data_IF_756443240052
#
_entry.id   IF_756443240052
#
_cell.length_a   1.000
_cell.length_b   1.000
_cell.length_c   1.000
_cell.angle_alpha   90.00
_cell.angle_beta   90.00
_cell.angle_gamma   90.00
#
_symmetry.space_group_name_H-M   'P 1'
#
loop_
_entity.id
_entity.type
_entity.pdbx_description
1 polymer ?
#
# COMPACT_ATOMS: atom_id res chain seq x y z
N UNK A 1 -42.47 21.55 -56.26
CA UNK A 1 -41.88 20.82 -55.05
C UNK A 1 -40.61 21.11 -54.95
N UNK A 2 -40.31 22.10 -53.84
CA UNK A 2 -38.85 22.69 -53.77
C UNK A 2 -38.05 22.37 -52.63
N UNK A 3 -36.51 21.82 -53.69
CA UNK A 3 -35.64 21.27 -53.35
C UNK A 3 -34.65 22.59 -52.50
N UNK A 4 -34.08 22.72 -51.36
CA UNK A 4 -32.84 23.30 -50.84
C UNK A 4 -31.90 22.59 -51.05
N UNK A 5 -30.71 23.26 -52.02
CA UNK A 5 -29.34 22.97 -52.17
C UNK A 5 -28.65 23.75 -50.68
N UNK A 6 -27.54 22.80 -49.57
CA UNK A 6 -27.37 23.57 -48.91
C UNK A 6 -26.08 23.10 -49.42
N UNK A 7 -25.49 24.45 -49.91
CA UNK A 7 -23.52 24.42 -50.45
C UNK A 7 -22.66 24.80 -49.48
N UNK A 8 -22.01 23.60 -49.42
CA UNK A 8 -20.76 23.24 -48.60
C UNK A 8 -19.72 23.99 -49.29
N UNK A 9 -19.40 24.83 -47.95
CA UNK A 9 -18.18 25.70 -48.83
C UNK A 9 -16.92 25.23 -48.19
N UNK A 10 -16.15 25.25 -48.46
CA UNK A 10 -14.50 24.63 -48.39
C UNK A 10 -13.72 25.53 -47.94
N UNK A 11 -13.53 25.17 -46.64
CA UNK A 11 -12.24 25.40 -45.82
C UNK A 11 -11.15 25.03 -46.12
N UNK A 12 -10.53 26.02 -47.18
CA UNK A 12 -9.20 26.08 -47.42
C UNK A 12 -8.08 26.07 -46.45
N UNK A 13 -7.93 25.52 -45.65
CA UNK A 13 -6.89 25.75 -44.63
C UNK A 13 -5.46 25.65 -45.22
N UNK A 14 -4.86 27.47 -45.22
CA UNK A 14 -3.85 27.08 -45.64
C UNK A 14 -2.62 27.11 -44.74
N UNK A 15 -2.31 25.77 -44.69
CA UNK A 15 -0.96 25.35 -43.93
C UNK A 15 0.20 26.43 -44.36
N UNK A 16 0.57 27.79 -43.99
CA UNK A 16 1.94 28.33 -44.36
C UNK A 16 3.09 27.26 -43.31
N UNK A 17 3.71 26.87 -43.76
CA UNK A 17 4.97 26.30 -43.26
C UNK A 17 6.37 27.10 -42.82
N UNK A 18 5.55 28.11 -41.95
CA UNK A 18 6.51 28.94 -40.70
C UNK A 18 7.94 27.87 -40.51
N UNK A 19 8.52 27.38 -41.42
CA UNK A 19 10.31 27.14 -40.65
C UNK A 19 10.65 28.21 -39.86
N UNK A 20 10.29 28.70 -39.18
CA UNK A 20 11.13 29.83 -38.19
C UNK A 20 11.58 29.01 -37.01
N UNK A 21 13.30 29.43 -37.33
CA UNK A 21 13.67 28.77 -35.57
C UNK A 21 13.06 28.62 -34.49
N UNK A 22 12.93 27.78 -33.68
CA UNK A 22 12.24 27.75 -32.55
C UNK A 22 13.95 28.08 -31.92
N UNK A 23 14.25 29.87 -31.37
CA UNK A 23 14.79 29.81 -30.65
C UNK A 23 14.56 29.23 -29.18
N UNK A 24 15.75 28.50 -28.92
CA UNK A 24 15.42 27.91 -27.52
C UNK A 24 15.29 28.90 -26.46
N UNK A 25 13.79 29.69 -25.73
CA UNK A 25 14.52 30.56 -24.83
C UNK A 25 14.61 28.84 -23.98
N UNK A 26 15.66 29.02 -23.07
CA UNK A 26 15.62 28.11 -22.20
C UNK A 26 14.43 28.55 -20.81
N UNK A 27 13.77 27.83 -20.61
CA UNK A 27 13.14 27.99 -19.67
C UNK A 27 13.84 28.42 -18.57
N UNK A 28 13.84 29.79 -18.13
CA UNK A 28 15.02 30.55 -16.69
C UNK A 28 14.70 28.72 -15.76
N UNK A 29 16.20 29.02 -15.40
CA UNK A 29 16.04 27.74 -14.50
C UNK A 29 15.05 28.17 -12.79
N UNK A 30 14.52 27.48 -13.06
CA UNK A 30 13.18 27.70 -11.51
C UNK A 30 13.92 28.18 -10.32
N UNK A 31 14.16 29.88 -10.25
CA UNK A 31 14.73 30.12 -9.16
C UNK A 31 14.20 29.05 -8.22
N UNK A 32 15.13 28.69 -7.42
CA UNK A 32 15.15 28.11 -6.18
C UNK A 32 13.62 29.18 -5.29
N UNK A 33 12.88 28.65 -4.47
CA UNK A 33 11.63 29.41 -3.49
C UNK A 33 12.45 30.14 -2.72
N UNK A 34 13.80 29.32 -2.43
CA UNK A 34 14.66 30.42 -1.19
C UNK A 34 15.33 31.09 -1.61
N UNK A 35 15.53 31.88 -3.12
CA UNK A 35 16.02 33.15 -3.26
C UNK A 35 15.03 34.23 -3.58
N UNK A 36 13.82 33.95 -3.88
CA UNK A 36 12.40 34.51 -4.15
C UNK A 36 12.08 35.64 -3.06
N UNK A 37 11.56 36.50 -2.75
CA UNK A 37 10.93 36.88 -1.82
C UNK A 37 9.32 36.90 -2.37
N UNK A 38 8.78 35.40 -1.29
CA UNK A 38 7.56 35.08 -1.15
C UNK A 38 6.29 36.46 -1.00
N UNK A 39 5.29 36.52 -1.85
CA UNK A 39 4.20 37.31 -1.12
C UNK A 39 3.99 36.36 0.24
N UNK A 40 2.56 37.12 0.39
CA UNK A 40 2.29 36.61 2.28
C UNK A 40 1.31 35.33 1.50
N UNK A 41 0.70 35.33 0.47
CA UNK A 41 -0.20 34.12 0.00
C UNK A 41 0.52 33.12 -0.05
N UNK A 42 1.54 32.85 -0.99
CA UNK A 42 2.82 31.67 -1.50
C UNK A 42 3.27 31.01 -0.10
N UNK A 43 4.02 32.35 1.21
CA UNK A 43 4.23 31.63 2.55
C UNK A 43 3.17 31.03 3.04
N UNK A 44 1.69 31.82 2.52
CA UNK A 44 1.03 30.45 3.47
C UNK A 44 0.39 29.06 3.16
N UNK A 45 0.85 29.30 1.60
CA UNK A 45 0.47 27.79 0.64
C UNK A 45 1.82 27.05 1.36
N UNK A 46 3.11 27.21 1.27
CA UNK A 46 3.87 26.67 1.83
C UNK A 46 3.91 26.15 3.23
N UNK A 47 3.68 27.45 4.00
CA UNK A 47 3.13 26.88 5.68
C UNK A 47 2.61 25.41 5.70
N UNK A 48 1.15 26.19 5.14
CA UNK A 48 0.11 25.12 5.03
C UNK A 48 0.53 23.57 4.46
N UNK A 49 1.40 23.65 3.57
CA UNK A 49 1.96 22.28 3.19
C UNK A 49 2.91 21.86 3.99
N UNK A 50 3.68 22.32 4.57
CA UNK A 50 4.88 21.70 5.93
C UNK A 50 3.99 21.56 6.58
N UNK A 51 2.96 22.04 7.26
CA UNK A 51 2.05 21.10 7.96
C UNK A 51 1.26 20.38 7.91
N UNK A 52 0.57 20.17 6.87
CA UNK A 52 0.19 18.90 6.56
C UNK A 52 1.02 17.65 6.24
N UNK A 53 2.32 17.91 5.74
CA UNK A 53 3.39 16.84 5.90
C UNK A 53 3.73 16.41 7.09
N UNK A 54 3.83 17.35 8.07
CA UNK A 54 4.00 16.86 9.23
C UNK A 54 3.33 16.28 10.05
N UNK A 55 2.32 16.78 10.25
CA UNK A 55 0.73 15.98 10.99
C UNK A 55 0.21 14.86 10.15
N UNK A 56 0.65 14.53 8.93
CA UNK A 56 -0.07 13.23 7.86
C UNK A 56 1.02 11.89 8.22
N UNK A 57 2.14 12.74 8.41
CA UNK A 57 3.45 11.77 8.89
C UNK A 57 3.13 11.02 10.84
N UNK A 58 2.89 11.92 11.61
CA UNK A 58 2.61 11.46 12.65
C UNK A 58 1.55 11.29 12.73
N UNK A 59 0.18 10.89 11.86
CA UNK A 59 -0.63 10.44 11.94
C UNK A 59 -0.65 9.00 11.15
N UNK A 60 0.22 8.74 9.65
CA UNK A 60 0.29 7.47 9.13
C UNK A 60 1.45 6.69 10.14
N UNK A 61 2.12 6.85 10.82
CA UNK A 61 3.17 6.51 11.59
C UNK A 61 2.65 6.09 12.96
N UNK A 62 1.75 6.87 13.83
CA UNK A 62 1.41 6.64 14.87
C UNK A 62 0.13 6.57 15.46
N UNK A 63 -1.34 7.18 14.23
CA UNK A 63 -2.26 6.92 14.80
C UNK A 63 -3.35 6.05 14.62
N UNK A 64 -3.88 5.18 15.61
CA UNK A 64 -4.86 4.37 16.02
C UNK A 64 -6.38 4.51 15.31
N UNK A 65 -6.47 5.36 15.38
CA UNK A 65 -8.26 6.10 14.85
C UNK A 65 -9.18 5.42 15.93
N UNK A 66 -8.69 4.81 17.33
CA UNK A 66 -9.95 4.37 18.22
C UNK A 66 -9.46 2.75 17.98
N UNK A 67 -8.84 2.02 17.15
CA UNK A 67 -8.89 0.60 16.97
C UNK A 67 -8.23 -0.04 18.05
N UNK A 68 -7.71 0.30 19.16
CA UNK A 68 -7.17 -0.46 19.99
C UNK A 68 -8.18 -1.34 20.92
N UNK A 69 -9.26 -0.34 20.31
CA UNK A 69 -10.66 -1.03 21.04
C UNK A 69 -11.26 -2.50 20.33
N UNK A 70 -10.65 -2.36 19.18
CA UNK A 70 -10.75 -3.74 18.46
C UNK A 70 -9.47 -5.00 18.58
N UNK A 71 -8.01 -4.55 18.31
CA UNK A 71 -7.38 -5.00 18.75
C UNK A 71 -6.82 -5.36 20.13
N UNK A 72 -7.03 -4.73 20.82
CA UNK A 72 -6.26 -4.62 22.55
C UNK A 72 -8.20 -5.46 23.53
N UNK A 73 -9.14 -4.59 23.18
CA UNK A 73 -10.40 -5.14 23.85
C UNK A 73 -11.26 -5.90 23.54
N UNK A 74 -11.33 -6.37 22.15
CA UNK A 74 -12.27 -7.02 21.71
C UNK A 74 -11.28 -8.86 21.48
N UNK A 75 -10.31 -8.55 20.44
CA UNK A 75 -9.18 -9.51 20.28
C UNK A 75 -8.34 -10.03 21.33
N UNK A 76 -7.81 -8.70 22.22
CA UNK A 76 -7.05 -8.87 23.22
C UNK A 76 -5.76 -9.52 22.94
N UNK A 77 -4.84 -8.73 21.89
CA UNK A 77 -3.67 -9.45 21.04
C UNK A 77 -2.98 -8.92 22.07
N UNK A 78 -3.03 -7.73 23.02
CA UNK A 78 -1.92 -7.39 23.78
C UNK A 78 -1.36 -8.73 24.98
N UNK A 79 -2.90 -9.44 25.22
CA UNK A 79 -2.10 -10.81 26.31
C UNK A 79 -1.65 -11.65 25.37
N UNK A 80 -1.39 -12.06 23.93
CA UNK A 80 -0.78 -12.67 23.36
C UNK A 80 0.69 -12.07 23.64
N UNK A 81 0.90 -10.71 23.37
CA UNK A 81 2.24 -10.08 23.15
C UNK A 81 2.98 -10.33 24.71
N UNK A 82 2.23 -10.00 25.27
CA UNK A 82 2.89 -9.84 27.09
C UNK A 82 3.21 -11.84 27.24
N UNK A 83 2.26 -12.68 27.02
CA UNK A 83 2.89 -13.94 27.55
C UNK A 83 2.47 -14.40 29.11
N UNK A 84 2.27 -15.23 29.51
CA UNK A 84 1.82 -15.67 30.62
C UNK A 84 2.78 -15.07 31.60
N UNK A 85 3.94 -14.80 31.44
CA UNK A 85 5.41 -14.77 32.57
C UNK A 85 5.06 -12.81 32.85
N UNK A 86 4.26 -12.01 31.46
CA UNK A 86 3.87 -10.86 32.27
C UNK A 86 2.06 -10.57 32.15
N UNK A 87 1.79 -11.30 32.57
CA UNK A 87 0.15 -11.03 33.26
C UNK A 87 -0.39 -11.98 32.40
N UNK A 88 -0.06 -11.67 31.06
CA UNK A 88 -0.76 -12.41 29.37
C UNK A 88 -1.29 -13.72 29.41
N UNK A 89 -1.17 -14.19 28.13
CA UNK A 89 -1.52 -15.71 27.88
C UNK A 89 -0.46 -16.30 26.96
N UNK A 90 -0.54 -17.72 27.11
CA UNK A 90 1.15 -18.38 26.28
C UNK A 90 2.54 -17.89 26.28
N UNK A 91 2.95 -18.19 25.24
CA UNK A 91 4.46 -17.73 25.74
C UNK A 91 4.73 -16.71 26.04
N UNK A 92 4.45 -15.55 24.91
CA UNK A 92 4.47 -14.18 24.83
C UNK A 92 5.29 -14.03 23.36
N UNK A 93 5.03 -12.50 22.93
CA UNK A 93 5.96 -12.48 21.41
C UNK A 93 7.54 -11.84 21.72
N UNK A 94 8.49 -12.49 21.86
CA UNK A 94 9.58 -12.12 21.61
C UNK A 94 9.82 -11.16 20.41
N UNK A 95 10.72 -10.20 20.37
CA UNK A 95 11.48 -9.76 19.63
C UNK A 95 12.06 -10.84 18.16
N UNK A 96 12.77 -11.92 18.45
CA UNK A 96 12.90 -12.79 17.68
C UNK A 96 11.98 -13.20 16.69
N UNK A 97 10.66 -13.61 17.42
CA UNK A 97 9.12 -13.99 17.09
C UNK A 97 8.50 -13.30 15.98
N UNK A 98 8.91 -11.49 16.55
CA UNK A 98 7.74 -10.72 16.26
C UNK A 98 8.45 -10.22 14.87
N UNK A 99 9.89 -10.21 14.74
CA UNK A 99 11.06 -9.92 13.37
C UNK A 99 10.51 -11.24 12.48
N UNK A 100 10.32 -12.45 13.07
CA UNK A 100 9.90 -13.50 12.30
C UNK A 100 8.60 -13.47 11.57
N UNK A 101 7.31 -12.70 12.09
CA UNK A 101 6.66 -12.44 11.43
C UNK A 101 6.19 -11.34 10.79
N UNK A 102 7.88 -10.51 10.74
CA UNK A 102 7.65 -9.34 9.60
C UNK A 102 6.98 -8.04 10.30
N UNK A 103 7.40 -8.15 11.68
CA UNK A 103 7.42 -6.64 12.16
C UNK A 103 8.88 -5.97 12.24
N UNK A 104 8.86 -4.80 12.09
CA UNK A 104 10.11 -4.02 12.05
C UNK A 104 9.88 -3.17 12.96
N UNK A 105 11.61 -2.66 13.21
CA UNK A 105 12.05 -2.05 14.77
C UNK A 105 12.51 -0.89 13.76
N UNK A 106 12.09 0.31 14.17
CA UNK A 106 12.64 1.95 13.85
C UNK A 106 13.58 2.19 14.67
N UNK A 107 14.91 2.31 14.42
CA UNK A 107 16.06 2.62 14.99
C UNK A 107 15.95 4.17 15.50
N UNK A 108 15.60 4.95 14.75
CA UNK A 108 15.94 6.37 14.79
C UNK A 108 15.02 6.43 16.26
N UNK A 109 13.99 5.48 16.88
CA UNK A 109 12.86 5.84 18.13
C UNK A 109 14.19 5.04 19.62
N UNK A 110 14.97 4.63 19.15
CA UNK A 110 15.58 3.59 20.31
C UNK A 110 16.72 4.67 21.00
N UNK A 111 16.80 4.41 21.88
CA UNK A 111 18.13 5.35 22.86
C UNK A 111 19.51 4.64 22.27
N UNK A 112 20.37 5.68 21.98
CA UNK A 112 21.22 5.35 21.81
C UNK A 112 22.42 4.08 22.72
N UNK A 113 22.16 4.17 23.32
CA UNK A 113 22.78 3.05 24.41
C UNK A 113 21.82 1.63 23.81
N UNK A 114 20.83 1.78 23.54
CA UNK A 114 20.10 0.30 23.61
C UNK A 114 20.52 0.28 22.00
N UNK A 115 20.53 0.70 20.93
CA UNK A 115 20.94 0.51 19.53
C UNK A 115 22.43 0.05 19.74
N UNK A 116 23.25 0.61 20.46
CA UNK A 116 24.75 -0.28 20.56
C UNK A 116 24.53 -1.64 21.26
N UNK A 117 23.55 -1.94 22.25
CA UNK A 117 23.44 -3.29 23.16
C UNK A 117 23.25 -4.34 21.84
N UNK A 118 21.63 -3.56 20.83
CA UNK A 118 21.34 -4.33 20.17
C UNK A 118 22.65 -5.16 18.70
N UNK A 119 23.38 -3.46 18.58
CA UNK A 119 24.65 -4.16 17.57
C UNK A 119 25.31 -4.80 18.46
N UNK A 120 25.74 -4.73 19.79
CA UNK A 120 26.50 -5.66 20.06
C UNK A 120 26.52 -7.00 20.63
N UNK A 121 24.89 -7.67 20.49
CA UNK A 121 24.26 -8.70 20.85
C UNK A 121 23.99 -8.98 21.91
N UNK A 122 24.14 -7.83 22.76
CA UNK A 122 23.64 -7.58 24.07
C UNK A 122 22.37 -7.97 24.68
N UNK A 123 21.50 -7.51 24.08
CA UNK A 123 20.25 -7.54 24.11
C UNK A 123 19.32 -8.74 23.96
N UNK A 124 18.60 -9.51 25.16
CA UNK A 124 17.92 -10.65 25.12
C UNK A 124 16.64 -10.05 23.92
N UNK A 125 16.80 -11.13 22.69
CA UNK A 125 15.54 -11.09 21.87
C UNK A 125 14.94 -12.12 21.58
N UNK A 126 15.05 -12.97 22.81
CA UNK A 126 13.52 -13.92 23.20
C UNK A 126 12.94 -13.78 24.01
N UNK A 127 13.25 -12.90 25.15
CA UNK A 127 12.50 -12.04 25.87
C UNK A 127 11.17 -11.36 25.85
N UNK A 128 9.98 -11.74 25.48
CA UNK A 128 8.83 -10.90 25.23
C UNK A 128 9.01 -9.51 26.11
N UNK A 129 9.42 -9.59 27.29
CA UNK A 129 9.52 -8.24 27.98
C UNK A 129 10.16 -7.21 27.36
N UNK A 130 11.39 -7.77 25.94
CA UNK A 130 11.84 -6.79 25.25
C UNK A 130 10.80 -6.13 24.30
N UNK A 131 10.07 -7.26 23.61
CA UNK A 131 9.37 -6.40 22.76
C UNK A 131 7.69 -5.40 23.56
N UNK A 132 7.86 -6.00 24.24
CA UNK A 132 6.56 -4.66 25.26
C UNK A 132 7.98 -3.18 26.07
N UNK A 133 8.92 -3.65 26.21
CA UNK A 133 10.03 -2.57 25.82
C UNK A 133 9.76 -1.35 24.56
N UNK A 134 9.80 -2.20 23.48
CA UNK A 134 10.26 -2.03 22.35
C UNK A 134 8.69 -0.83 22.23
N UNK A 135 7.71 -1.77 22.35
CA UNK A 135 6.41 -1.04 22.24
C UNK A 135 6.01 0.15 22.88
N UNK A 136 6.71 0.45 24.71
CA UNK A 136 6.91 1.70 25.26
C UNK A 136 7.90 2.75 24.84
N UNK A 137 8.70 2.51 24.06
CA UNK A 137 9.50 2.97 22.95
C UNK A 137 9.11 3.76 21.59
N UNK A 138 7.22 3.16 21.53
CA UNK A 138 6.55 2.92 20.08
C UNK A 138 7.81 2.93 18.68
N UNK A 139 8.81 2.03 19.15
CA UNK A 139 9.45 1.65 18.85
C UNK A 139 9.48 0.54 17.23
N UNK A 140 8.35 0.06 18.12
CA UNK A 140 7.88 -1.30 16.85
C UNK A 140 6.88 -0.90 15.51
N UNK A 141 7.53 -0.92 14.11
CA UNK A 141 6.94 0.05 13.07
C UNK A 141 5.26 -0.40 13.18
N UNK A 142 4.17 0.67 12.93
CA UNK A 142 3.01 -0.12 12.69
C UNK A 142 2.11 -0.03 13.85
N UNK A 143 2.65 0.09 15.33
CA UNK A 143 2.00 -0.91 16.35
C UNK A 143 2.15 0.45 17.92
N UNK A 144 1.19 0.69 18.26
CA UNK A 144 1.15 1.85 19.78
C UNK A 144 0.32 0.68 20.80
N UNK A 145 1.19 0.16 21.39
CA UNK A 145 0.96 0.18 22.75
C UNK A 145 0.62 1.06 23.74
N UNK A 146 -0.37 0.46 24.57
CA UNK A 146 -1.56 1.39 25.35
C UNK A 146 -0.93 0.81 26.98
N UNK A 147 -0.33 1.64 27.52
CA UNK A 147 0.00 1.52 29.38
C UNK A 147 -0.24 1.89 30.45
N UNK A 148 -0.82 1.61 31.55
CA UNK A 148 -1.12 1.89 32.73
C UNK A 148 -0.16 3.13 33.14
N UNK A 149 -0.94 3.32 34.51
CA UNK A 149 0.41 4.23 35.22
C UNK A 149 1.18 3.50 36.10
N UNK A 150 1.01 2.10 36.04
CA UNK A 150 2.28 1.49 37.18
C UNK A 150 3.21 1.06 35.40
N UNK A 151 3.15 1.12 33.90
CA UNK A 151 3.35 1.03 33.09
C UNK A 151 3.23 -0.56 32.30
N UNK A 152 2.49 -1.24 33.04
CA UNK A 152 1.83 -2.37 32.26
C UNK A 152 0.85 -2.43 31.26
N UNK A 153 1.23 -2.87 30.35
CA UNK A 153 0.76 -2.79 28.61
C UNK A 153 -1.09 -3.52 28.96
N UNK A 154 -1.97 -2.55 28.25
CA UNK A 154 -3.55 -2.51 28.48
C UNK A 154 -4.16 -2.97 27.15
N UNK A 155 -3.12 -2.26 26.57
CA UNK A 155 -4.06 -2.59 25.23
C UNK A 155 -2.98 -2.38 24.03
N UNK A 156 -3.28 -2.63 22.48
CA UNK A 156 -2.26 -2.72 21.10
C UNK A 156 -3.19 -2.09 20.33
N UNK A 157 -3.19 -0.59 19.19
CA UNK A 157 -3.73 -0.51 17.92
C UNK A 157 -2.49 -0.76 17.20
N UNK A 158 -3.04 -0.39 15.90
CA UNK A 158 -2.23 -0.72 14.40
C UNK A 158 -2.13 0.67 13.98
N UNK A 159 -1.25 0.50 13.05
CA UNK A 159 -1.53 2.15 12.39
C UNK A 159 -1.25 1.60 10.71
N UNK A 160 -1.14 2.83 10.08
CA UNK A 160 -1.03 2.88 8.26
C UNK A 160 0.41 1.95 7.95
N UNK A 161 1.36 2.41 8.98
CA UNK A 161 2.72 2.27 8.79
C UNK A 161 2.62 0.70 8.93
N UNK A 162 2.30 -0.39 9.71
CA UNK A 162 2.39 -1.12 9.85
C UNK A 162 2.66 -2.61 8.19
N UNK A 163 1.36 -2.20 7.78
CA UNK A 163 1.51 -2.89 6.22
C UNK A 163 2.29 -2.05 5.38
N UNK A 164 2.22 -0.55 5.03
CA UNK A 164 2.99 0.77 4.48
C UNK A 164 4.50 1.08 4.96
N UNK A 165 5.07 0.51 5.97
CA UNK A 165 6.78 0.81 5.99
C UNK A 165 7.04 -0.19 6.04
N UNK A 166 8.38 -0.65 5.74
CA UNK A 166 9.56 -1.41 5.98
C UNK A 166 10.92 -0.45 6.76
N UNK A 167 11.72 -1.11 6.82
CA UNK A 167 13.25 -0.31 7.48
C UNK A 167 14.12 -1.05 6.48
N UNK A 168 15.43 0.30 6.36
CA UNK A 168 16.57 -0.15 5.47
C UNK A 168 17.75 -1.19 6.18
N UNK A 169 17.31 -2.11 7.51
CA UNK A 169 17.85 -3.06 7.97
C UNK A 169 19.43 -2.53 8.32
N UNK A 170 19.78 -0.94 8.59
CA UNK A 170 21.30 -0.03 8.87
C UNK A 170 21.38 -0.76 10.32
N UNK A 171 20.81 -1.61 11.22
CA UNK A 171 21.18 -1.88 12.41
C UNK A 171 21.60 -3.57 12.43
N UNK A 172 20.26 -3.87 12.19
CA UNK A 172 20.31 -5.47 11.61
C UNK A 172 19.30 -5.88 10.88
N UNK A 173 18.64 -7.40 10.66
CA UNK A 173 17.72 -8.15 9.76
C UNK A 173 16.30 -6.96 10.49
N UNK A 174 15.33 -6.05 10.00
CA UNK A 174 14.27 -6.40 10.39
C UNK A 174 14.46 -4.47 11.68
N UNK A 175 15.61 -4.29 11.17
CA UNK A 175 15.88 -3.35 12.35
C UNK A 175 17.31 -2.07 11.74
N UNK A 176 16.21 -0.98 11.56
CA UNK A 176 17.08 0.08 10.81
C UNK A 176 15.87 1.37 10.46
N UNK A 177 16.41 2.45 9.75
CA UNK A 177 15.71 3.64 9.76
C UNK A 177 14.32 3.19 8.92
N UNK A 178 13.52 4.05 9.00
CA UNK A 178 11.89 4.05 8.62
C UNK A 178 12.03 4.31 7.32
N UNK A 179 11.61 3.31 6.46
CA UNK A 179 10.76 3.64 4.86
C UNK A 179 9.69 3.62 4.94
N UNK A 180 9.01 4.72 5.03
CA UNK A 180 7.57 5.35 4.61
C UNK A 180 6.92 5.23 3.40
N UNK A 181 5.75 4.40 2.87
CA UNK A 181 5.12 3.84 1.57
C UNK A 181 5.98 2.70 0.63
N UNK A 182 7.08 2.04 1.41
CA UNK A 182 6.83 0.62 0.98
C UNK A 182 5.78 -0.10 1.71
N UNK A 183 5.75 -1.11 0.98
CA UNK A 183 4.71 -2.30 1.37
C UNK A 183 5.51 -3.16 2.00
N UNK A 184 5.33 -3.68 3.51
CA UNK A 184 6.34 -4.52 4.10
C UNK A 184 5.89 -6.39 3.77
N UNK A 185 6.68 -6.75 2.76
CA UNK A 185 6.34 -7.80 2.65
C UNK A 185 6.96 -9.08 2.85
N UNK A 186 7.34 -8.78 4.28
CA UNK A 186 7.75 -9.70 5.38
C UNK A 186 6.59 -10.05 6.44
N UNK A 187 5.70 -8.83 6.40
CA UNK A 187 4.45 -8.41 7.30
C UNK A 187 3.47 -9.70 6.96
N UNK A 188 3.05 -10.74 8.24
CA UNK A 188 2.47 -11.94 8.14
C UNK A 188 1.37 -11.65 9.00
N UNK A 189 -0.24 -10.71 8.19
CA UNK A 189 -0.75 -10.07 8.93
C UNK A 189 -1.60 -11.26 9.64
N UNK A 190 -2.22 -11.87 8.96
CA UNK A 190 -3.08 -13.05 9.29
C UNK A 190 -2.19 -13.92 10.40
N UNK A 191 -0.94 -14.32 10.20
CA UNK A 191 -0.60 -15.16 11.62
C UNK A 191 -0.23 -14.16 12.65
N UNK A 192 0.04 -12.84 12.43
CA UNK A 192 -0.15 -11.72 14.00
C UNK A 192 -1.55 -11.89 14.40
N UNK A 193 -2.66 -11.75 13.81
CA UNK A 193 -4.11 -11.95 14.17
C UNK A 193 -4.54 -12.82 14.98
N UNK A 194 -3.92 -14.15 14.59
CA UNK A 194 -4.43 -15.63 14.44
C UNK A 194 -3.49 -15.56 15.97
N UNK A 195 -2.52 -14.81 16.72
CA UNK A 195 -1.89 -14.98 17.78
C UNK A 195 -3.52 -14.43 18.99
N UNK A 196 -3.91 -13.68 18.49
CA UNK A 196 -5.02 -13.73 19.41
C UNK A 196 -6.06 -14.42 19.80
N UNK A 197 -6.17 -14.33 21.32
CA UNK A 197 -6.97 -15.33 22.25
C UNK A 197 -8.34 -15.34 22.18
N UNK A 198 -8.31 -14.24 21.50
CA UNK A 198 -10.67 -13.84 21.20
C UNK A 198 -10.45 -13.92 19.99
N UNK A 199 -11.38 -14.10 19.12
CA UNK A 199 -11.33 -14.15 17.52
C UNK A 199 -12.93 -13.87 17.40
N UNK A 200 -14.07 -14.32 18.69
CA UNK A 200 -15.26 -13.87 18.54
C UNK A 200 -16.37 -13.48 17.97
N UNK A 201 -15.49 -12.28 17.85
CA UNK A 201 -15.84 -10.64 17.25
C UNK A 201 -15.87 -11.25 15.44
N UNK A 202 -15.14 -11.54 15.09
CA UNK A 202 -14.87 -11.88 13.67
C UNK A 202 -15.14 -12.76 13.12
N UNK A 203 -15.36 -14.23 14.14
CA UNK A 203 -16.00 -15.17 13.89
C UNK A 203 -17.47 -15.38 14.05
N UNK A 204 -17.90 -14.36 14.96
CA UNK A 204 -19.75 -14.01 14.60
C UNK A 204 -20.07 -12.99 13.46
N UNK A 205 -18.61 -12.27 12.96
CA UNK A 205 -19.44 -11.24 11.58
C UNK A 205 -19.41 -12.42 10.66
N UNK A 206 -18.16 -13.19 10.33
CA UNK A 206 -18.26 -14.04 9.26
C UNK A 206 -19.29 -14.97 9.13
N UNK A 207 -19.96 -15.79 10.52
CA UNK A 207 -20.97 -16.52 11.30
C UNK A 207 -20.01 -18.16 10.78
N UNK A 208 -19.07 -17.77 10.87
CA UNK A 208 -18.14 -19.29 11.32
C UNK A 208 -17.74 -19.29 12.77
N UNK A 209 -16.84 -20.70 13.08
CA UNK A 209 -16.10 -20.88 14.35
C UNK A 209 -14.78 -20.50 14.60
N UNK A 210 -14.17 -19.91 15.40
CA UNK A 210 -13.03 -19.01 15.77
C UNK A 210 -11.61 -19.85 15.19
N UNK A 211 -12.06 -21.26 15.34
CA UNK A 211 -10.79 -22.18 14.63
C UNK A 211 -10.65 -22.21 13.35
N UNK A 212 -11.89 -22.04 12.66
CA UNK A 212 -12.01 -21.86 10.74
C UNK A 212 -11.09 -20.17 10.64
N UNK A 213 -11.52 -19.14 11.48
CA UNK A 213 -11.41 -17.77 11.25
C UNK A 213 -9.41 -18.12 11.36
N UNK A 214 -8.86 -18.68 12.04
CA UNK A 214 -7.35 -19.11 12.59
C UNK A 214 -6.82 -20.02 11.40
N UNK A 215 -7.97 -20.44 10.62
CA UNK A 215 -6.83 -21.38 9.86
C UNK A 215 -6.80 -20.14 8.44
N UNK A 216 -8.31 -19.90 8.10
CA UNK A 216 -8.32 -18.58 7.14
C UNK A 216 -6.91 -17.41 7.45
N UNK A 217 -7.13 -17.12 8.58
CA UNK A 217 -5.75 -16.21 8.66
C UNK A 217 -4.34 -16.37 8.35
N UNK A 218 -4.23 -17.99 9.36
CA UNK A 218 -3.11 -18.47 8.92
C UNK A 218 -2.53 -19.37 7.44
N UNK A 219 -3.68 -19.18 6.25
CA UNK A 219 -3.53 -19.41 5.08
C UNK A 219 -3.20 -18.07 4.42
N UNK A 220 -2.89 -17.16 4.89
CA UNK A 220 -2.76 -15.66 3.50
C UNK A 220 -0.67 -15.81 3.85
N UNK A 221 -0.07 -15.81 4.47
CA UNK A 221 1.13 -16.06 4.17
C UNK A 221 1.66 -14.36 4.25
N UNK A 222 3.35 -14.58 4.52
CA UNK A 222 3.99 -13.15 4.38
C UNK A 222 3.54 -11.81 3.16
N UNK A 223 3.66 -11.03 3.42
CA UNK A 223 3.20 -9.81 2.66
C UNK A 223 1.58 -9.78 1.88
N UNK A 224 0.96 -10.05 2.83
CA UNK A 224 -0.17 -10.36 1.88
C UNK A 224 -1.51 -10.00 3.19
N UNK A 225 -2.61 -9.58 2.73
CA UNK A 225 -4.19 -9.30 3.12
C UNK A 225 -4.95 -9.45 2.14
N UNK A 226 -5.98 -9.56 2.95
CA UNK A 226 -7.41 -10.11 2.51
C UNK A 226 -8.70 -8.86 2.95
N UNK A 227 -8.51 -7.97 2.12
CA UNK A 227 -9.46 -6.33 2.36
C UNK A 227 -10.63 -6.75 2.24
N UNK A 228 -11.33 -8.15 1.29
CA UNK A 228 -12.47 -8.45 0.44
C UNK A 228 -13.02 -9.45 1.81
N UNK A 229 -12.46 -10.14 2.67
CA UNK A 229 -12.94 -11.13 3.72
C UNK A 229 -13.51 -10.73 4.57
N UNK A 230 -13.69 -8.92 4.78
CA UNK A 230 -14.88 -9.19 5.65
C UNK A 230 -16.14 -8.21 4.92
N UNK A 231 -15.68 -7.96 3.49
CA UNK A 231 -16.92 -7.54 2.71
C UNK A 231 -17.74 -9.08 2.01
N UNK A 232 -17.14 -9.58 1.42
CA UNK A 232 -17.35 -11.17 0.21
C UNK A 232 -17.82 -12.40 1.81
N UNK A 233 -17.05 -12.78 2.56
CA UNK A 233 -16.73 -13.94 3.22
C UNK A 233 -15.97 -14.61 2.46
N UNK A 234 -15.24 -14.68 1.13
CA UNK A 234 -14.47 -15.78 0.33
C UNK A 234 -13.44 -15.13 0.19
N UNK A 235 -12.74 -16.38 1.33
CA UNK A 235 -11.48 -16.91 2.29
C UNK A 235 -10.49 -17.46 0.91
N UNK A 236 -10.90 -18.49 0.38
CA UNK A 236 -10.24 -19.13 -0.56
C UNK A 236 -10.74 -19.01 -2.26
N UNK A 237 -9.63 -19.03 -2.84
CA UNK A 237 -9.96 -18.77 -4.80
C UNK A 237 -10.43 -20.15 -5.51
N UNK A 238 -10.88 -20.66 -6.19
CA UNK A 238 -11.42 -22.02 -6.75
C UNK A 238 -10.33 -22.54 -7.21
N UNK A 239 -9.31 -22.52 -6.91
CA UNK A 239 -7.87 -23.31 -7.01
C UNK A 239 -7.63 -23.59 -5.55
N UNK A 240 -8.11 -23.57 -4.37
CA UNK A 240 -7.63 -23.83 -3.48
C UNK A 240 -6.76 -22.69 -2.51
N UNK A 241 -5.77 -21.92 -3.27
CA UNK A 241 -5.19 -20.95 -2.48
C UNK A 241 -6.02 -19.78 -1.78
N UNK A 242 -5.58 -19.30 -0.65
CA UNK A 242 -5.67 -18.20 -0.35
C UNK A 242 -6.36 -17.40 -1.29
N UNK A 243 -7.47 -16.67 -0.81
CA UNK A 243 -7.79 -15.19 -1.64
C UNK A 243 -7.26 -13.54 -1.33
N UNK A 244 -6.06 -14.16 -0.09
CA UNK A 244 -5.17 -12.71 -0.03
C UNK A 244 -4.32 -12.22 -0.85
N UNK A 245 -4.67 -10.87 -0.82
CA UNK A 245 -3.96 -9.74 -2.01
C UNK A 245 -2.21 -9.42 -1.31
N UNK A 246 -1.38 -9.70 -1.98
CA UNK A 246 -0.42 -8.51 -1.91
C UNK A 246 -0.30 -7.16 -1.26
N UNK A 247 -0.35 -6.87 -0.44
CA UNK A 247 0.28 -5.65 0.55
C UNK A 247 0.78 -4.83 -1.28
N UNK A 248 0.01 -3.86 -1.62
CA UNK A 248 0.76 -2.55 -2.37
C UNK A 248 1.66 -1.62 -1.90
N UNK A 249 2.79 -1.12 -2.73
CA UNK A 249 3.29 0.16 -2.20
C UNK A 249 2.01 1.40 -2.24
N UNK A 250 2.72 2.55 -1.09
CA UNK A 250 2.02 3.45 -0.85
C UNK A 250 2.87 4.40 -1.09
N UNK A 251 3.75 4.26 -2.32
CA UNK A 251 4.83 5.96 -2.46
C UNK A 251 4.33 6.01 -3.69
N UNK A 252 4.56 7.35 -5.09
CA UNK A 252 4.46 7.77 -5.50
C UNK A 252 3.45 7.63 -6.64
N UNK A 253 2.16 8.24 -5.11
CA UNK A 253 0.77 8.49 -5.26
C UNK A 253 0.49 9.08 -5.91
N UNK A 254 0.49 10.57 -6.29
CA UNK A 254 0.47 11.65 -6.49
C UNK A 254 0.23 11.63 -8.39
N UNK A 255 -0.54 12.41 -8.71
CA UNK A 255 -1.09 12.65 -10.12
C UNK A 255 -1.92 11.16 -10.56
N UNK A 256 -2.35 10.32 -9.76
CA UNK A 256 -3.19 8.94 -9.58
C UNK A 256 -4.56 9.02 -9.14
N UNK A 257 -5.65 8.90 -9.60
CA UNK A 257 -7.04 8.59 -8.55
C UNK A 257 -7.36 7.29 -8.80
N UNK A 258 -7.06 6.58 -8.74
CA UNK A 258 -7.68 4.96 -8.76
C UNK A 258 -6.28 4.50 -8.21
N UNK A 259 -6.68 3.87 -6.73
CA UNK A 259 -5.54 2.73 -5.78
C UNK A 259 -5.93 1.60 -6.06
N UNK A 260 -5.21 0.59 -5.30
CA UNK A 260 -5.36 -0.63 -4.68
C UNK A 260 -5.28 -1.61 -5.92
N UNK A 261 -5.15 -2.64 -6.06
CA UNK A 261 -5.21 -3.68 -6.92
C UNK A 261 -6.63 -3.56 -8.21
N UNK A 262 -7.72 -3.37 -7.95
CA UNK A 262 -8.74 -3.00 -8.71
C UNK A 262 -8.85 -1.55 -8.47
N UNK A 263 -8.47 -0.87 -8.11
CA UNK A 263 -8.55 0.97 -8.64
C UNK A 263 -10.17 1.00 -8.46
N UNK A 264 -11.24 0.32 -6.97
CA UNK A 264 -12.37 1.21 -6.96
C UNK A 264 -12.29 2.66 -6.69
N UNK A 265 -11.00 3.37 -5.70
CA UNK A 265 -11.68 4.37 -4.91
C UNK A 265 -9.75 4.86 -4.82
N UNK A 266 -9.99 6.58 -4.61
CA UNK A 266 -8.88 7.06 -4.00
C UNK A 266 -7.82 6.90 -3.03
N UNK A 267 -6.68 6.94 -3.14
CA UNK A 267 -6.46 7.33 -1.39
C UNK A 267 -7.21 7.86 -0.78
N UNK A 268 -7.41 9.15 -0.48
CA UNK A 268 -8.72 9.29 0.22
C UNK A 268 -9.95 8.59 0.50
N UNK A 269 -10.16 7.78 -0.69
CA UNK A 269 -11.38 6.62 -0.32
C UNK A 269 -10.80 5.68 0.82
N UNK A 270 -9.59 5.00 0.09
CA UNK A 270 -9.51 3.99 0.47
C UNK A 270 -8.40 4.12 2.25
N UNK A 271 -8.23 5.46 2.40
CA UNK A 271 -7.78 6.15 3.91
C UNK A 271 -8.97 5.82 4.87
N UNK A 272 -9.94 6.29 4.49
CA UNK A 272 -10.92 6.25 5.12
C UNK A 272 -11.91 4.96 5.45
N UNK A 273 -12.14 4.25 4.28
CA UNK A 273 -12.20 2.47 3.95
C UNK A 273 -11.81 2.10 4.91
N UNK A 274 -9.74 1.92 5.05
CA UNK A 274 -9.07 1.03 5.70
C UNK A 274 -9.03 1.40 7.45
N UNK A 275 -9.42 2.74 7.66
CA UNK A 275 -9.19 3.03 9.07
C UNK A 275 -11.04 2.96 9.62
N UNK A 276 -11.81 3.24 8.79
CA UNK A 276 -12.79 2.54 9.41
C UNK A 276 -12.86 1.02 9.80
N UNK A 277 -12.74 0.06 8.44
CA UNK A 277 -13.35 -1.08 8.06
C UNK A 277 -12.36 -2.23 8.71
N UNK A 278 -10.88 -1.73 7.99
CA UNK A 278 -10.00 -2.47 7.96
C UNK A 278 -9.02 -2.81 9.91
N UNK A 279 -8.69 -1.68 9.92
CA UNK A 279 -8.16 -1.23 11.11
C UNK A 279 -9.36 -1.47 12.30
N UNK A 280 -10.42 -1.37 11.88
CA UNK A 280 -11.50 -0.84 13.04
C UNK A 280 -11.68 0.46 13.65
N UNK A 281 -11.12 1.64 13.26
CA UNK A 281 -10.99 2.45 13.82
C UNK A 281 -12.50 3.16 14.56
N UNK A 282 -12.62 4.12 15.18
CA UNK A 282 -14.00 5.16 15.06
C UNK A 282 -14.40 5.64 14.41
N UNK A 283 -14.66 5.94 13.35
CA UNK A 283 -14.91 7.21 12.57
C UNK A 283 -16.36 6.93 11.61
N UNK A 284 -15.96 8.23 10.50
CA UNK A 284 -17.24 8.03 9.41
C UNK A 284 -16.80 7.66 8.17
N UNK A 285 -17.67 7.05 7.90
CA UNK A 285 -17.61 6.26 6.44
C UNK A 285 -19.06 5.90 5.54
N UNK A 286 -19.11 6.22 4.49
CA UNK A 286 -19.79 6.34 3.01
C UNK A 286 -19.52 5.77 2.02
N UNK A 287 -20.59 4.60 1.94
CA UNK A 287 -20.39 3.80 0.09
C UNK A 287 -21.28 2.80 0.14
N UNK A 288 -22.38 3.44 -0.65
CA UNK A 288 -23.62 2.96 -0.66
C UNK A 288 -23.45 1.48 -1.57
N UNK A 289 -22.19 1.23 -2.70
CA UNK A 289 -21.99 0.24 -3.06
C UNK A 289 -21.95 -1.35 -2.04
N UNK A 290 -21.46 -0.74 -1.31
CA UNK A 290 -21.09 -1.99 -0.14
C UNK A 290 -22.53 -2.68 0.63
N UNK A 291 -23.48 -2.04 0.09
CA UNK A 291 -25.09 -2.46 0.76
C UNK A 291 -25.96 -3.62 -0.39
N UNK A 292 -24.68 -3.89 -1.65
CA UNK A 292 -25.25 -5.33 -2.25
C UNK A 292 -25.29 -6.39 -1.62
N UNK A 293 -25.96 -6.90 -1.48
CA UNK A 293 -26.27 -8.54 -0.24
C UNK A 293 -25.49 -9.33 -1.50
N UNK A 294 -25.89 -9.31 -2.77
CA UNK A 294 -25.40 -10.22 -3.90
C UNK A 294 -23.80 -10.10 -3.80
N UNK A 295 -23.33 -9.20 -4.16
CA UNK A 295 -21.49 -8.98 -4.18
C UNK A 295 -20.97 -8.62 -2.83
N UNK A 296 -21.34 -7.99 -2.00
CA UNK A 296 -21.49 -7.59 -0.51
C UNK A 296 -22.22 -8.60 0.93
N UNK A 297 -22.23 -10.00 0.63
CA UNK A 297 -23.30 -10.46 1.97
C UNK A 297 -22.52 -9.88 3.25
N UNK A 298 -21.34 -9.82 3.93
CA UNK A 298 -21.09 -9.35 4.85
C UNK A 298 -21.29 -8.21 5.28
N UNK A 299 -20.64 -7.38 4.28
CA UNK A 299 -20.80 -5.78 4.91
C UNK A 299 -22.47 -5.13 4.39
N UNK A 300 -23.48 -5.20 3.47
CA UNK A 300 -24.47 -5.33 3.69
C UNK A 300 -25.15 -6.14 4.77
N UNK A 301 -25.21 -7.10 5.44
CA UNK A 301 -25.53 -7.28 6.61
C UNK A 301 -25.06 -6.36 8.06
N UNK A 302 -23.77 -5.89 7.91
CA UNK A 302 -23.03 -5.50 8.96
C UNK A 302 -23.01 -3.72 8.65
N UNK A 303 -23.79 -3.08 7.99
CA UNK A 303 -23.46 -1.62 7.47
C UNK A 303 -22.49 -1.20 7.02
N UNK A 304 -21.60 -1.63 6.74
CA UNK A 304 -20.39 -1.20 6.53
C UNK A 304 -20.39 -0.28 4.93
N UNK A 305 -21.46 -0.20 4.30
CA UNK A 305 -21.72 0.92 3.43
C UNK A 305 -22.25 2.07 4.17
N UNK A 306 -22.67 2.05 5.75
CA UNK A 306 -22.70 3.31 6.44
C UNK A 306 -22.27 3.68 7.79
N UNK A 307 -21.57 4.35 7.85
CA UNK A 307 -20.49 3.92 9.40
C UNK A 307 -20.66 5.31 9.66
N UNK A 308 -20.79 5.25 11.49
CA UNK A 308 -21.34 6.83 11.93
C UNK A 308 -20.79 5.99 13.55
N UNK A 309 -19.68 6.98 13.72
CA UNK A 309 -19.31 6.71 14.98
C UNK A 309 -18.75 8.17 15.83
N UNK A 310 -19.37 8.30 17.17
CA UNK A 310 -19.83 9.56 18.03
C UNK A 310 -18.63 8.94 19.07
N UNK A 311 -17.57 9.77 19.35
CA UNK A 311 -16.62 10.56 18.77
C UNK A 311 -15.91 9.91 17.10
N UNK A 312 -15.99 10.91 15.88
CA UNK A 312 -15.50 10.51 14.97
C UNK A 312 -13.64 10.75 14.93
N UNK A 313 -13.11 9.84 15.27
CA UNK A 313 -11.79 10.20 15.20
C UNK A 313 -10.46 10.02 14.23
N UNK A 314 -11.39 9.73 12.64
CA UNK A 314 -10.68 9.48 11.03
C UNK A 314 -10.80 10.81 10.57
N UNK A 315 -11.93 11.70 10.16
CA UNK A 315 -12.43 12.24 9.36
C UNK A 315 -11.85 13.50 9.47
N UNK A 316 -11.19 14.21 10.95
CA UNK A 316 -10.90 14.99 10.71
C UNK A 316 -8.92 15.43 10.16
N UNK A 317 -8.83 13.82 10.49
CA UNK A 317 -7.08 13.43 10.51
C UNK A 317 -6.95 13.03 8.92
N UNK A 318 -7.97 12.74 7.84
CA UNK A 318 -7.69 12.66 6.11
C UNK A 318 -6.96 13.63 5.40
N UNK A 319 -7.10 14.90 5.97
CA UNK A 319 -6.56 15.52 4.64
C UNK A 319 -4.91 15.74 5.25
N UNK A 320 -4.37 15.44 6.28
CA UNK A 320 -3.23 16.07 6.35
C UNK A 320 -2.74 14.34 6.03
N UNK A 321 -3.32 13.24 6.68
CA UNK A 321 -2.93 11.85 5.92
C UNK A 321 -2.51 11.67 4.30
N UNK A 322 -3.37 12.36 3.68
CA UNK A 322 -3.93 11.87 2.27
C UNK A 322 -2.56 13.41 1.57
N UNK A 323 -2.33 14.11 2.26
CA UNK A 323 -1.61 15.17 1.56
C UNK A 323 0.00 14.38 1.87
N UNK A 324 0.30 13.98 3.24
CA UNK A 324 1.36 12.96 3.48
C UNK A 324 1.56 11.86 2.36
N UNK A 325 1.30 10.65 1.98
CA UNK A 325 0.90 9.80 1.63
C UNK A 325 1.16 10.62 -0.32
N UNK A 326 0.87 11.47 -0.55
CA UNK A 326 0.89 11.96 -2.04
C UNK A 326 2.57 12.57 -2.15
N UNK A 327 2.69 12.50 -0.95
CA UNK A 327 4.38 13.80 -1.15
C UNK A 327 5.26 12.41 -0.45
N UNK A 328 5.14 11.24 -0.38
CA UNK A 328 6.11 10.18 -0.83
C UNK A 328 6.18 9.73 -1.86
N UNK A 329 7.38 10.23 -2.44
CA UNK A 329 8.09 9.64 -3.71
C UNK A 329 8.42 8.55 -4.28
N UNK A 330 8.22 7.42 -5.46
CA UNK A 330 8.37 6.33 -5.57
C UNK A 330 10.41 6.34 -5.60
N UNK A 331 11.06 5.68 -4.76
CA UNK A 331 12.17 5.51 -4.47
C UNK A 331 12.98 5.00 -6.28
N UNK A 332 13.75 5.79 -5.89
CA UNK A 332 15.27 5.73 -7.48
C UNK A 332 16.02 4.16 -6.92
N UNK A 333 16.00 3.34 -8.22
CA UNK A 333 16.70 2.00 -7.70
C UNK A 333 18.12 2.72 -7.90
N UNK A 334 18.94 2.04 -7.45
CA UNK A 334 20.59 1.83 -7.07
C UNK A 334 20.99 1.80 -8.10
N UNK A 335 22.13 2.79 -8.84
CA UNK A 335 22.67 2.85 -9.81
C UNK A 335 23.68 1.21 -10.43
N UNK A 336 23.34 0.57 -9.86
CA UNK A 336 24.17 -0.78 -9.63
C UNK A 336 23.36 -1.61 -9.67
N UNK A 337 22.08 -1.34 -9.59
CA UNK A 337 20.78 -2.44 -9.55
C UNK A 337 20.31 -2.85 -11.03
N UNK A 338 20.89 -2.36 -12.08
CA UNK A 338 20.49 -2.86 -13.35
C UNK A 338 21.29 -2.21 -14.15
N UNK A 339 21.43 -2.79 -15.90
CA UNK A 339 22.33 -2.33 -17.05
C UNK A 339 22.06 -1.32 -17.42
N UNK A 340 22.41 -0.31 -17.75
CA UNK A 340 21.69 1.18 -18.29
C UNK A 340 22.04 0.94 -19.60
N UNK A 341 22.50 0.39 -20.42
CA UNK A 341 22.77 0.04 -21.80
C UNK A 341 21.50 -0.82 -22.08
N UNK A 342 21.26 -1.83 -21.23
CA UNK A 342 19.94 -2.89 -21.87
C UNK A 342 18.99 -2.23 -21.10
N UNK A 343 18.70 -1.38 -20.60
CA UNK A 343 17.76 -0.81 -19.85
C UNK A 343 17.25 0.17 -21.25
N UNK A 344 18.38 1.38 -21.71
CA UNK A 344 17.92 2.32 -22.47
C UNK A 344 17.41 1.19 -23.94
N UNK A 345 17.72 0.41 -24.01
CA UNK A 345 17.49 -1.08 -25.10
C UNK A 345 15.94 -1.16 -24.93
N UNK A 346 15.77 -1.56 -23.60
CA UNK A 346 14.58 -1.97 -22.92
C UNK A 346 13.32 -0.78 -23.30
N UNK A 347 13.48 0.62 -23.00
CA UNK A 347 12.62 1.35 -23.03
C UNK A 347 12.08 1.83 -24.39
N UNK A 348 13.35 1.49 -25.13
CA UNK A 348 12.55 1.65 -26.99
C UNK A 348 11.66 0.00 -27.13
N UNK A 349 11.56 -0.89 -26.69
CA UNK A 349 11.18 -2.15 -26.47
C UNK A 349 9.78 -1.07 -25.93
N UNK A 350 9.65 -1.17 -24.61
CA UNK A 350 8.40 -0.88 -23.98
C UNK A 350 7.78 0.22 -24.57
N UNK A 351 8.07 1.37 -25.44
CA UNK A 351 7.31 2.43 -25.83
C UNK A 351 6.95 1.97 -27.12
N UNK A 352 7.94 0.74 -27.89
CA UNK A 352 8.08 0.38 -29.17
C UNK A 352 7.24 -0.65 -29.69
N UNK A 353 7.40 -1.93 -29.61
CA UNK A 353 7.53 -3.54 -30.46
C UNK A 353 6.37 -3.70 -28.79
N UNK A 354 6.69 -3.26 -27.85
CA UNK A 354 5.97 -4.40 -26.64
C UNK A 354 4.51 -3.71 -26.59
N UNK A 355 4.71 -2.32 -26.54
CA UNK A 355 3.66 -1.42 -26.74
C UNK A 355 2.85 -1.46 -24.85
N UNK A 356 3.54 -1.64 -24.29
CA UNK A 356 3.23 -1.38 -22.47
C UNK A 356 3.05 -0.22 -22.36
N UNK A 357 3.97 1.10 -23.00
CA UNK A 357 3.58 2.52 -22.58
C UNK A 357 2.22 2.55 -23.27
N UNK A 358 1.02 2.22 -23.73
CA UNK A 358 -0.02 2.17 -24.12
C UNK A 358 -1.19 2.19 -22.86
N UNK A 359 -0.60 1.28 -21.31
CA UNK A 359 -1.34 1.39 -20.49
C UNK A 359 -0.03 1.78 -19.73
N UNK A 360 0.90 1.94 -19.46
CA UNK A 360 1.35 2.36 -18.45
C UNK A 360 2.43 3.30 -18.76
N UNK A 361 1.27 4.50 -18.82
CA UNK A 361 1.46 6.14 -19.30
C UNK A 361 2.93 6.55 -18.96
N UNK A 362 3.92 6.76 -19.66
CA UNK A 362 5.46 7.89 -18.86
C UNK A 362 4.63 9.22 -18.55
N UNK A 363 5.08 10.42 -17.73
CA UNK A 363 5.95 9.86 -16.88
C UNK A 363 5.38 9.04 -15.18
N UNK A 364 4.20 8.79 -15.36
CA UNK A 364 3.63 7.83 -14.28
C UNK A 364 3.60 6.47 -14.30
N UNK A 365 3.75 5.88 -15.28
CA UNK A 365 3.67 4.13 -15.65
C UNK A 365 2.84 3.46 -15.14
N UNK A 366 1.55 4.30 -15.38
CA UNK A 366 0.21 3.76 -14.78
C UNK A 366 -0.96 4.64 -15.85
N UNK A 367 -2.21 4.38 -16.25
CA UNK A 367 -3.53 5.14 -16.41
C UNK A 367 -3.63 6.26 -15.68
N UNK A 368 -3.76 7.44 -15.69
CA UNK A 368 -4.39 8.67 -15.19
C UNK A 368 -5.93 8.63 -15.64
N UNK A 369 -6.43 9.06 -14.73
CA UNK A 369 -8.24 9.04 -14.74
C UNK A 369 -8.75 7.67 -14.61
N UNK A 370 -9.66 7.36 -15.14
CA UNK A 370 -10.79 6.21 -14.58
C UNK A 370 -10.61 5.14 -15.35
N UNK A 371 -9.79 4.88 -16.16
CA UNK A 371 -9.53 3.23 -17.15
C UNK A 371 -9.04 1.98 -15.94
N UNK A 372 -9.51 1.36 -16.37
CA UNK A 372 -9.83 -0.43 -15.76
C UNK A 372 -10.21 -1.34 -16.84
N UNK A 373 -9.21 -2.29 -16.36
CA UNK A 373 -9.30 -3.50 -17.46
C UNK A 373 -9.88 -4.42 -16.92
N UNK A 374 -10.37 -5.33 -17.56
CA UNK A 374 -10.89 -6.60 -17.19
C UNK A 374 -10.00 -7.73 -17.42
N UNK A 375 -10.34 -8.75 -16.55
CA UNK A 375 -9.58 -10.15 -16.25
C UNK A 375 -8.80 -10.24 -18.10
N UNK A 376 -9.79 -10.38 -19.13
CA UNK A 376 -10.05 -11.00 -20.06
C UNK A 376 -8.66 -10.19 -21.17
N UNK A 377 -8.66 -8.63 -20.91
CA UNK A 377 -8.20 -8.12 -21.33
C UNK A 377 -6.68 -8.03 -21.26
N UNK A 378 -6.22 -8.29 -19.76
CA UNK A 378 -4.84 -8.52 -19.28
C UNK A 378 -4.46 -9.90 -19.12
N UNK A 379 -5.00 -10.84 -19.32
CA UNK A 379 -4.84 -12.58 -19.59
C UNK A 379 -5.06 -13.08 -18.25
N UNK A 380 -5.32 -12.30 -17.17
CA UNK A 380 -5.62 -13.04 -15.73
C UNK A 380 -6.86 -13.53 -15.43
N UNK A 381 -7.16 -14.15 -14.01
CA UNK A 381 -8.45 -14.65 -13.91
C UNK A 381 -9.03 -13.41 -13.38
N UNK A 382 -10.65 -13.41 -13.27
CA UNK A 382 -11.00 -12.80 -12.63
C UNK A 382 -11.66 -12.54 -11.43
N UNK A 383 -11.06 -13.59 -10.35
CA UNK A 383 -11.36 -13.81 -9.00
C UNK A 383 -11.29 -12.08 -8.11
N UNK A 384 -10.28 -12.21 -7.86
CA UNK A 384 -9.93 -10.17 -7.24
C UNK A 384 -11.18 -9.09 -7.78
N UNK A 385 -10.82 -9.61 -9.19
CA UNK A 385 -11.52 -8.00 -9.86
C UNK A 385 -12.76 -8.09 -9.96
N UNK A 386 -13.61 -9.44 -9.34
CA UNK A 386 -15.36 -9.98 -8.83
C UNK A 386 -15.58 -9.23 -7.78
N UNK A 387 -14.66 -9.82 -6.64
CA UNK A 387 -14.70 -9.14 -5.24
C UNK A 387 -14.78 -7.91 -4.84
N UNK A 388 -14.28 -6.49 -6.56
CA UNK A 388 -14.78 -5.02 -6.54
C UNK A 388 -15.82 -4.84 -6.79
N UNK A 389 -16.68 -4.08 -6.84
CA UNK A 389 -17.55 -2.82 -6.96
C UNK A 389 -17.27 -2.70 -8.75
N UNK A 390 -16.28 -2.60 -9.77
CA UNK A 390 -16.37 -2.50 -10.66
C UNK A 390 -16.02 -3.58 -11.60
N UNK A 391 -15.28 -4.62 -10.98
CA UNK A 391 -14.92 -6.15 -11.21
C UNK A 391 -14.17 -5.66 -12.27
N UNK A 392 -12.82 -5.16 -12.01
CA UNK A 392 -11.74 -4.99 -13.10
C UNK A 392 -10.85 -4.48 -12.26
N UNK A 393 -9.82 -4.69 -12.84
CA UNK A 393 -8.20 -4.59 -12.64
C UNK A 393 -7.77 -2.88 -13.08
N UNK A 394 -7.08 -2.50 -12.32
CA UNK A 394 -5.98 -0.84 -12.78
C UNK A 394 -4.94 -1.19 -13.21
N UNK A 395 -4.35 -0.56 -14.04
CA UNK A 395 -2.54 -0.55 -14.39
C UNK A 395 -2.20 0.22 -13.37
N UNK A 396 -1.24 -1.31 -12.84
CA UNK A 396 -0.10 -0.80 -12.03
C UNK A 396 1.03 0.07 -12.22
N UNK A 397 1.20 1.21 -10.80
CA UNK A 397 2.28 1.87 -11.63
C UNK A 397 3.88 1.25 -11.36
N UNK A 398 4.70 1.42 -12.43
CA UNK A 398 5.89 0.80 -12.29
C UNK A 398 6.97 1.29 -11.95
N UNK A 399 6.98 2.69 -10.94
CA UNK A 399 7.59 3.13 -10.24
C UNK A 399 7.92 2.39 -9.71
N UNK A 400 9.48 2.54 -9.28
CA UNK A 400 9.61 1.52 -7.79
C UNK A 400 9.78 0.16 -8.11
N UNK A 401 9.14 -0.70 -9.24
CA UNK A 401 8.97 -1.92 -8.95
C UNK A 401 10.12 -2.26 -8.97
N UNK A 402 11.60 -2.19 -8.57
CA UNK A 402 12.55 -2.49 -8.18
C UNK A 402 12.52 -3.08 -6.61
N UNK A 403 11.44 -2.26 -5.85
CA UNK A 403 11.47 -2.44 -4.43
C UNK A 403 10.98 -4.06 -3.85
N UNK A 404 10.46 -4.61 -5.50
CA UNK A 404 9.30 -5.81 -5.18
C UNK A 404 10.18 -6.51 -5.42
N UNK A 405 10.93 -7.27 -4.43
CA UNK A 405 12.01 -8.07 -4.42
C UNK A 405 11.32 -9.53 -3.44
N UNK A 406 10.01 -9.87 -2.61
CA UNK A 406 9.52 -10.57 -2.08
C UNK A 406 8.18 -10.74 -2.52
N UNK A 407 7.57 -11.92 -2.23
CA UNK A 407 6.49 -12.18 -2.98
C UNK A 407 5.86 -12.18 -4.15
N UNK A 408 6.31 -11.74 -5.50
CA UNK A 408 6.20 -11.90 -6.74
C UNK A 408 5.50 -10.61 -6.78
N UNK A 409 5.00 -10.84 -8.39
CA UNK A 409 4.37 -9.88 -8.84
C UNK A 409 2.89 -10.08 -8.93
N UNK A 410 1.80 -9.17 -9.70
CA UNK A 410 0.37 -8.90 -9.71
C UNK A 410 -0.08 -9.36 -8.10
N UNK A 411 -1.31 -8.98 -8.33
CA UNK A 411 -1.82 -8.74 -6.85
C UNK A 411 -1.97 -10.20 -6.24
N UNK A 412 -1.23 -11.35 -6.55
CA UNK A 412 -1.15 -12.44 -5.67
C UNK A 412 -0.30 -13.06 -5.85
N UNK A 413 0.61 -12.42 -6.10
CA UNK A 413 2.59 -12.82 -6.40
C UNK A 413 2.45 -14.06 -7.14
N UNK A 414 1.94 -14.29 -8.28
CA UNK A 414 1.67 -15.61 -9.50
C UNK A 414 2.98 -15.87 -10.25
N UNK A 415 3.75 -14.51 -10.73
CA UNK A 415 5.02 -14.24 -11.16
C UNK A 415 5.90 -14.02 -10.22
N UNK A 416 7.25 -14.66 -10.06
CA UNK A 416 8.14 -14.57 -9.41
C UNK A 416 8.73 -13.55 -9.57
N UNK A 417 9.08 -13.12 -11.01
CA UNK A 417 10.56 -12.85 -11.77
C UNK A 417 9.36 -11.99 -12.46
N UNK A 418 10.22 -10.65 -12.61
CA UNK A 418 10.14 -9.70 -13.93
C UNK A 418 9.97 -10.36 -15.14
N UNK A 419 10.88 -11.01 -15.37
CA UNK A 419 10.90 -11.67 -16.83
C UNK A 419 9.63 -12.95 -16.66
N UNK A 420 9.12 -12.98 -15.90
CA UNK A 420 7.87 -14.12 -15.71
C UNK A 420 6.36 -13.01 -16.30
N UNK A 421 6.68 -12.28 -15.82
CA UNK A 421 5.59 -11.22 -16.11
C UNK A 421 5.90 -10.72 -17.69
N UNK A 422 6.98 -10.54 -18.35
CA UNK A 422 7.18 -9.85 -19.44
C UNK A 422 7.03 -11.36 -20.28
N UNK A 423 7.45 -12.50 -20.23
CA UNK A 423 7.09 -13.38 -21.19
C UNK A 423 5.11 -13.74 -20.83
N UNK A 424 4.68 -13.48 -20.10
CA UNK A 424 3.39 -13.73 -19.70
C UNK A 424 2.83 -12.65 -20.61
N UNK A 425 2.74 -11.65 -20.84
CA UNK A 425 2.66 -10.46 -21.56
C UNK A 425 2.99 -10.66 -23.30
N UNK A 426 4.03 -10.88 -23.40
CA UNK A 426 4.57 -11.77 -24.62
C UNK A 426 4.16 -12.56 -25.24
N UNK A 427 3.55 -13.71 -24.70
CA UNK A 427 2.64 -14.71 -24.83
C UNK A 427 1.38 -14.32 -25.06
N UNK A 428 0.93 -13.65 -24.29
CA UNK A 428 -0.68 -13.67 -24.23
C UNK A 428 -1.01 -12.36 -24.61
N UNK A 429 -0.23 -11.33 -25.39
CA UNK A 429 -0.73 -10.19 -26.80
C UNK A 429 0.30 -10.61 -28.34
N UNK A 430 0.93 -12.36 -28.23
CA UNK A 430 1.45 -12.36 -29.43
C UNK A 430 2.98 -11.19 -29.73
N UNK A 431 3.80 -10.87 -28.62
CA UNK A 431 4.05 -9.73 -29.26
C UNK A 431 5.64 -10.24 -30.02
N UNK A 432 6.21 -11.24 -29.82
CA UNK A 432 7.22 -12.08 -30.35
C UNK A 432 8.50 -11.25 -29.81
N UNK A 433 8.31 -11.09 -29.02
CA UNK A 433 10.19 -10.96 -28.27
C UNK A 433 10.71 -12.27 -27.88
N UNK A 434 11.95 -11.40 -28.43
CA UNK A 434 13.21 -12.51 -28.29
C UNK A 434 13.39 -12.72 -26.65
N UNK A 435 14.57 -13.43 -26.08
CA UNK A 435 15.30 -13.68 -25.42
C UNK A 435 15.76 -12.18 -24.77
N UNK A 436 16.75 -11.80 -25.48
CA UNK A 436 17.70 -10.37 -25.24
C UNK A 436 16.71 -9.64 -25.00
N UNK A 437 15.65 -9.15 -26.12
CA UNK A 437 14.23 -8.17 -25.60
C UNK A 437 13.74 -8.11 -24.18
N UNK A 438 13.29 -9.46 -23.71
CA UNK A 438 12.84 -9.59 -22.96
C UNK A 438 13.87 -9.26 -21.74
N UNK A 439 14.91 -9.76 -21.97
CA UNK A 439 16.44 -9.40 -20.67
C UNK A 439 16.38 -7.54 -20.34
N UNK A 440 16.35 -7.09 -21.84
CA UNK A 440 16.88 -5.50 -21.99
C UNK A 440 14.98 -4.79 -21.28
N UNK A 441 14.00 -5.24 -21.27
CA UNK A 441 12.30 -5.13 -21.03
C UNK A 441 12.86 -4.67 -19.35
N UNK A 442 13.34 -6.30 -18.68
CA UNK A 442 13.32 -6.17 -17.26
C UNK A 442 14.58 -5.39 -16.43
N UNK A 443 15.12 -5.05 -17.24
CA UNK A 443 16.58 -4.16 -16.76
C UNK A 443 15.67 -2.69 -16.95
N UNK A 444 15.45 -2.22 -17.93
CA UNK A 444 14.27 -1.21 -18.05
C UNK A 444 13.55 -1.12 -16.72
N UNK A 445 12.65 -1.88 -16.73
CA UNK A 445 11.86 -1.88 -15.57
C UNK A 445 12.37 -1.77 -14.38
N UNK A 446 13.87 -2.19 -14.28
CA UNK A 446 14.34 -2.65 -12.75
C UNK A 446 14.64 -0.87 -12.64
N UNK A 447 15.07 -0.12 -13.83
CA UNK A 447 15.67 1.39 -13.89
C UNK A 447 14.61 2.23 -12.87
N UNK A 448 13.40 2.23 -13.05
CA UNK A 448 11.96 2.16 -12.56
C UNK A 448 11.83 2.42 -11.51
#
# INVERSE_FOLDING_TARGET
>A
MKGYWIRMGAFAVLIASVIGGYSLYGAPAPDSLETRRLSQFDQAIITNARQLVDDGRQIFRFDTFGDESFWGDALQLHQAIKGAKLGGVGPGLSPTAALGLGLKVDVDLLPSDLANQVRAGKVDLDDPATTVALLKLKAVVGLTGFFDNAGDLQSIGIQCALCHSTVDDSLAPGIGRRLDGWANRDLNVGAITALAPDLSSVASLLGVDQETVRQVLNSWGPGKFDASLLMDGKAFRPDGKSAATLLPPAFGLAGVNLHTWTGWGSVTYWNAFVANLEMHGKGTFFDPRLNDPTQFPIAAAAGFGNVRNDPDLITSKLGALHFYQLAIPAPRPPRASFDPQAAAQGEAIFAGKAQCARCHVPPLFTEPGWNLHTADEIGVDDFQANRSPDKRYRTAPLKGIWTHQKGGFYHDGRFLTLADVVEHYNNFFGLGLGTQEINDLVEYLKSL
#
